data_IF_098576155779
#
_entry.id   IF_098576155779
#
_cell.length_a   1.000
_cell.length_b   1.000
_cell.length_c   1.000
_cell.angle_alpha   90.00
_cell.angle_beta   90.00
_cell.angle_gamma   90.00
#
_symmetry.space_group_name_H-M   'P 1'
#
loop_
_entity.id
_entity.type
_entity.pdbx_description
1 polymer ?
#
# COMPACT_ATOMS: atom_id res chain seq x y z
N UNK A 1 3.77 10.60 23.46
CA UNK A 1 3.49 11.61 23.18
C UNK A 1 5.13 12.42 22.63
N UNK A 2 5.48 12.99 23.29
CA UNK A 2 6.77 13.34 22.74
C UNK A 2 8.00 12.66 21.23
N UNK A 3 7.82 11.06 21.58
CA UNK A 3 8.35 10.10 20.49
C UNK A 3 7.59 9.79 19.76
N UNK A 4 6.37 9.92 19.32
CA UNK A 4 5.42 9.76 18.47
C UNK A 4 6.02 10.92 17.39
N UNK A 5 5.66 12.24 18.19
CA UNK A 5 5.77 13.20 17.11
C UNK A 5 6.97 13.39 16.78
N UNK A 6 7.90 12.83 17.42
CA UNK A 6 9.34 12.93 17.16
C UNK A 6 9.90 12.06 15.69
N UNK A 7 8.61 10.73 15.78
CA UNK A 7 9.26 10.20 14.77
C UNK A 7 8.37 10.85 13.52
N UNK A 8 6.96 11.16 13.29
CA UNK A 8 5.81 10.84 12.29
C UNK A 8 6.41 12.91 11.83
N UNK A 9 6.41 14.10 12.49
CA UNK A 9 6.98 15.20 12.17
C UNK A 9 7.92 15.26 11.08
N UNK A 10 9.35 14.31 11.39
CA UNK A 10 9.93 14.35 9.99
C UNK A 10 9.60 13.84 8.70
N UNK A 11 8.15 12.75 9.12
CA UNK A 11 7.97 12.52 7.77
C UNK A 11 6.77 13.35 6.42
N UNK A 12 6.49 14.07 7.53
CA UNK A 12 5.97 15.24 6.97
C UNK A 12 6.55 16.82 6.70
N UNK A 13 8.02 16.64 7.47
CA UNK A 13 9.04 17.13 6.61
C UNK A 13 9.22 17.01 5.34
N UNK A 14 9.63 15.87 5.57
CA UNK A 14 10.18 15.06 3.73
C UNK A 14 9.42 15.30 2.53
N UNK A 15 7.65 14.87 3.08
CA UNK A 15 6.62 15.34 2.10
C UNK A 15 6.84 16.81 1.60
N UNK A 16 7.01 17.69 2.34
CA UNK A 16 7.01 18.74 2.48
C UNK A 16 8.67 19.74 1.71
N UNK A 17 9.30 19.07 1.84
CA UNK A 17 10.63 18.99 1.17
C UNK A 17 10.51 18.66 -0.90
N UNK A 18 9.97 17.40 -0.60
CA UNK A 18 9.47 16.65 -1.99
C UNK A 18 8.86 17.61 -2.74
N UNK A 19 7.52 18.47 -2.46
CA UNK A 19 7.53 19.43 -3.20
C UNK A 19 7.53 20.40 -3.10
N UNK A 20 8.86 20.87 -2.61
CA UNK A 20 9.41 22.09 -2.85
C UNK A 20 10.50 21.86 -3.67
N UNK A 21 11.04 20.72 -3.49
CA UNK A 21 11.92 20.58 -4.66
C UNK A 21 11.33 20.56 -5.86
N UNK A 22 9.94 20.11 -6.34
CA UNK A 22 9.07 20.17 -7.65
C UNK A 22 9.07 21.50 -7.95
N UNK A 23 8.71 22.74 -7.11
CA UNK A 23 8.43 23.33 -7.27
C UNK A 23 9.67 24.24 -7.47
N UNK A 24 10.85 24.36 -7.32
CA UNK A 24 12.09 24.66 -7.22
C UNK A 24 12.43 24.07 -8.94
N UNK A 25 12.15 23.37 -9.48
CA UNK A 25 12.31 22.68 -10.70
C UNK A 25 13.46 21.67 -10.96
N UNK A 26 13.72 21.02 -9.52
CA UNK A 26 15.16 20.09 -9.15
C UNK A 26 15.08 18.74 -10.01
N UNK A 27 13.75 18.44 -10.47
CA UNK A 27 13.60 16.84 -10.77
C UNK A 27 12.77 17.26 -11.72
N UNK A 28 12.30 16.29 -13.03
CA UNK A 28 11.88 16.36 -14.22
C UNK A 28 10.88 15.51 -13.31
N UNK A 29 9.50 15.39 -14.55
CA UNK A 29 8.29 14.33 -13.74
C UNK A 29 8.80 12.70 -14.65
N UNK A 30 9.71 12.69 -15.13
CA UNK A 30 10.31 11.67 -15.46
C UNK A 30 11.21 10.93 -14.83
N UNK A 31 12.38 11.74 -14.22
CA UNK A 31 12.89 11.55 -13.53
C UNK A 31 12.32 10.87 -11.82
N UNK A 32 11.52 11.17 -11.73
CA UNK A 32 10.64 11.06 -10.28
C UNK A 32 9.68 9.61 -10.74
N UNK A 33 9.37 9.58 -11.57
CA UNK A 33 8.71 8.19 -12.28
C UNK A 33 9.69 6.94 -12.33
N UNK A 34 11.25 7.44 -12.73
CA UNK A 34 12.00 6.13 -12.99
C UNK A 34 12.61 6.28 -11.37
N UNK A 35 12.73 7.55 -10.65
CA UNK A 35 12.84 6.98 -9.11
C UNK A 35 11.54 6.16 -8.50
N UNK A 36 10.05 6.08 -8.57
CA UNK A 36 9.34 5.91 -8.39
C UNK A 36 9.04 4.22 -8.37
N UNK A 37 9.43 4.12 -9.75
CA UNK A 37 9.83 2.38 -10.11
C UNK A 37 10.99 1.85 -9.46
N UNK A 38 12.11 2.50 -9.45
CA UNK A 38 13.30 1.79 -8.69
C UNK A 38 12.65 1.49 -7.39
N UNK A 39 12.00 2.32 -6.25
CA UNK A 39 11.45 2.33 -4.82
C UNK A 39 10.63 0.76 -5.23
N UNK A 40 9.49 0.92 -6.05
CA UNK A 40 8.71 0.04 -6.19
C UNK A 40 9.40 -1.35 -6.33
N UNK A 41 9.81 -1.76 -7.52
CA UNK A 41 10.58 -2.48 -8.07
C UNK A 41 11.77 -3.44 -6.79
N UNK A 42 12.65 -2.14 -6.38
CA UNK A 42 13.76 -3.00 -5.62
C UNK A 42 13.80 -2.64 -4.17
N UNK A 43 13.37 -1.53 -4.01
CA UNK A 43 13.33 -1.00 -2.73
C UNK A 43 12.59 -1.47 -1.57
N UNK A 44 11.20 -1.37 -1.86
CA UNK A 44 10.06 -1.96 -1.32
C UNK A 44 10.15 -3.68 -1.39
N UNK A 45 10.62 -4.36 -1.66
CA UNK A 45 10.93 -5.61 -2.38
C UNK A 45 12.06 -5.59 -0.75
N UNK A 46 13.10 -4.57 -0.98
CA UNK A 46 14.01 -5.40 0.23
C UNK A 46 13.62 -5.31 1.60
N UNK A 47 12.46 -4.13 1.86
CA UNK A 47 11.85 -4.11 2.91
C UNK A 47 11.18 -5.13 3.45
N UNK A 48 10.09 -5.56 2.52
CA UNK A 48 9.44 -6.69 2.78
C UNK A 48 10.07 -8.10 2.97
N UNK A 49 11.19 -8.34 2.26
CA UNK A 49 11.94 -9.43 2.60
C UNK A 49 12.81 -9.44 3.73
N UNK A 50 13.40 -8.45 4.33
CA UNK A 50 13.55 -8.01 5.95
C UNK A 50 12.41 -8.19 6.48
N UNK A 51 11.39 -7.82 6.25
CA UNK A 51 10.17 -8.11 7.40
C UNK A 51 9.95 -10.05 7.51
N UNK A 52 9.78 -10.05 6.54
CA UNK A 52 9.24 -11.80 6.56
C UNK A 52 10.56 -12.44 6.58
N UNK A 53 11.32 -12.02 6.53
CA UNK A 53 12.82 -13.15 6.64
C UNK A 53 12.84 -13.36 8.35
N UNK A 54 12.84 -12.57 8.77
CA UNK A 54 12.92 -12.33 10.65
C UNK A 54 11.26 -12.81 11.52
N UNK A 55 10.38 -12.65 10.63
CA UNK A 55 9.36 -13.00 11.08
C UNK A 55 9.09 -14.34 11.62
N UNK A 56 8.55 -14.32 13.23
CA UNK A 56 8.30 -15.88 13.39
C UNK A 56 6.35 -15.83 13.13
N UNK A 57 6.30 -16.88 12.00
CA UNK A 57 5.19 -17.28 10.62
C UNK A 57 4.42 -17.87 12.16
N UNK A 58 3.24 -17.89 12.54
CA UNK A 58 2.31 -18.34 13.06
C UNK A 58 0.74 -18.51 12.11
N UNK A 59 0.42 -19.47 12.26
CA UNK A 59 -0.89 -19.86 11.85
C UNK A 59 -2.19 -18.47 11.88
N UNK A 60 -1.86 -17.87 12.54
CA UNK A 60 -2.68 -16.65 12.94
C UNK A 60 -2.12 -15.81 11.93
N UNK A 61 -1.11 -15.56 11.14
CA UNK A 61 -0.64 -14.70 10.11
C UNK A 61 -1.11 -15.49 9.13
N UNK A 62 -0.82 -16.43 8.78
CA UNK A 62 -1.71 -17.22 7.31
C UNK A 62 -2.97 -16.93 7.06
N UNK A 63 -3.57 -17.16 8.42
CA UNK A 63 -5.60 -16.81 8.86
C UNK A 63 -5.59 -15.47 8.33
N UNK A 64 -5.19 -14.27 8.60
CA UNK A 64 -5.16 -13.36 8.87
C UNK A 64 -4.91 -13.06 7.46
N UNK A 65 -3.81 -13.58 6.54
CA UNK A 65 -3.46 -13.08 5.40
C UNK A 65 -4.81 -13.57 4.03
N UNK A 66 -5.20 -14.65 4.30
CA UNK A 66 -6.51 -15.01 4.29
C UNK A 66 -7.69 -14.33 4.34
N UNK A 67 -7.94 -14.08 5.52
CA UNK A 67 -9.08 -13.13 5.78
C UNK A 67 -9.07 -11.88 5.30
N UNK A 68 -7.45 -11.31 5.26
CA UNK A 68 -7.13 -9.83 4.45
C UNK A 68 -7.85 -9.71 3.01
N UNK A 69 -7.55 -10.69 2.28
CA UNK A 69 -7.63 -11.09 0.65
C UNK A 69 -8.96 -11.27 0.77
N UNK A 70 -10.18 -12.06 1.02
CA UNK A 70 -11.19 -11.86 1.17
C UNK A 70 -12.11 -10.43 1.27
N UNK A 71 -11.32 -9.80 2.68
CA UNK A 71 -11.63 -8.23 2.29
C UNK A 71 -11.99 -7.90 1.33
N UNK A 72 -10.30 -7.98 0.47
CA UNK A 72 -10.27 -6.85 -0.59
C UNK A 72 -11.08 -7.36 -1.68
N UNK A 73 -11.46 -8.74 -1.89
CA UNK A 73 -12.64 -9.19 -2.78
C UNK A 73 -13.98 -8.85 -2.52
N UNK A 74 -14.45 -8.90 -1.36
CA UNK A 74 -15.50 -7.92 -0.41
C UNK A 74 -15.56 -6.31 -1.15
N UNK A 75 -14.67 -6.25 -0.87
CA UNK A 75 -14.51 -4.11 -1.02
C UNK A 75 -14.31 -4.59 -2.54
N UNK A 76 -13.99 -5.06 -3.16
CA UNK A 76 -14.23 -4.97 -5.02
C UNK A 76 -15.55 -5.25 -5.50
N UNK A 77 -16.07 -6.33 -4.95
CA UNK A 77 -17.47 -6.77 -5.58
C UNK A 77 -18.40 -5.59 -5.35
N UNK A 78 -18.57 -4.93 -3.92
CA UNK A 78 -19.16 -3.81 -3.17
C UNK A 78 -18.73 -2.61 -4.27
N UNK A 79 -17.24 -2.36 -4.53
CA UNK A 79 -17.38 -1.42 -5.55
C UNK A 79 -17.73 -1.60 -6.69
N UNK A 80 -18.02 -2.80 -7.52
CA UNK A 80 -18.45 -2.98 -8.78
C UNK A 80 -20.18 -2.87 -8.47
N UNK A 81 -20.95 -3.35 -7.07
CA UNK A 81 -22.15 -3.36 -7.34
C UNK A 81 -22.63 -1.82 -7.56
N UNK A 82 -21.66 -0.80 -6.57
CA UNK A 82 -21.84 0.50 -6.88
C UNK A 82 -22.14 1.00 -8.00
N UNK A 83 -20.58 0.75 -8.77
CA UNK A 83 -20.68 1.35 -10.00
C UNK A 83 -21.70 0.57 -10.81
N UNK A 84 -22.46 -0.34 -10.68
CA UNK A 84 -23.56 -0.24 -11.94
C UNK A 84 -24.68 -0.05 -11.14
N UNK A 85 -24.80 0.00 -10.37
CA UNK A 85 -26.18 0.66 -9.41
C UNK A 85 -26.29 2.21 -9.97
N UNK A 86 -25.25 2.84 -9.38
CA UNK A 86 -24.93 4.07 -9.41
C UNK A 86 -24.77 4.52 -10.89
N UNK A 87 -24.84 3.85 -11.85
CA UNK A 87 -24.74 3.78 -13.19
C UNK A 87 -23.52 4.79 -13.58
N UNK A 88 -22.39 4.45 -13.00
CA UNK A 88 -21.14 5.81 -13.20
C UNK A 88 -20.09 5.55 -14.51
N UNK A 89 -20.27 6.71 -14.93
CA UNK A 89 -19.20 6.30 -16.57
C UNK A 89 -18.02 5.82 -16.42
N UNK A 90 -17.40 6.10 -15.11
CA UNK A 90 -15.97 5.96 -14.77
C UNK A 90 -15.46 4.41 -14.21
N UNK A 91 -15.01 3.47 -15.09
CA UNK A 91 -14.34 2.00 -14.80
C UNK A 91 -13.62 2.02 -13.75
N UNK A 92 -12.85 3.08 -13.68
CA UNK A 92 -11.63 3.43 -12.31
C UNK A 92 -12.17 3.22 -11.29
N UNK A 93 -13.38 3.86 -10.75
CA UNK A 93 -14.03 3.62 -9.64
C UNK A 93 -14.03 2.49 -9.20
N UNK A 94 -14.08 1.33 -10.16
CA UNK A 94 -14.66 -0.04 -9.51
C UNK A 94 -13.03 -0.71 -8.33
N UNK A 95 -11.88 0.18 -8.89
CA UNK A 95 -10.54 -0.17 -8.52
C UNK A 95 -9.97 0.50 -7.55
N UNK A 96 -10.64 1.41 -6.94
CA UNK A 96 -10.02 2.60 -6.11
C UNK A 96 -10.27 2.45 -4.72
N UNK A 97 -11.21 1.68 -4.31
CA UNK A 97 -11.55 1.70 -2.92
C UNK A 97 -10.96 0.25 -2.23
N UNK A 98 -10.64 -0.64 -2.89
CA UNK A 98 -10.16 -2.10 -3.43
C UNK A 98 -8.61 -2.32 -3.21
N UNK A 99 -8.06 -1.59 -2.86
CA UNK A 99 -6.34 -1.60 -2.95
C UNK A 99 -5.54 -0.43 -2.14
N UNK A 100 -4.39 -0.89 -1.64
CA UNK A 100 -4.17 -0.33 -0.48
C UNK A 100 -2.57 0.28 -0.75
N UNK A 101 -1.84 1.30 -0.66
CA UNK A 101 -0.51 1.77 -0.63
C UNK A 101 0.11 1.38 0.44
N UNK A 102 0.12 -0.56 0.29
CA UNK A 102 1.01 -1.58 1.70
C UNK A 102 2.59 -0.61 1.28
N UNK A 103 3.25 -1.18 0.55
CA UNK A 103 4.53 -1.13 0.52
C UNK A 103 5.20 0.51 0.59
N UNK A 104 4.47 1.76 -0.38
CA UNK A 104 5.08 2.67 -0.52
C UNK A 104 4.57 3.54 0.71
N UNK A 105 3.59 3.55 1.48
CA UNK A 105 3.25 4.09 2.38
C UNK A 105 3.15 3.69 3.85
N UNK A 106 2.41 2.21 3.89
CA UNK A 106 1.82 1.53 4.53
C UNK A 106 3.39 1.22 5.63
N UNK A 107 4.35 0.55 4.61
CA UNK A 107 5.31 -0.14 5.64
C UNK A 107 5.96 0.82 6.16
N UNK A 108 6.49 1.95 5.25
CA UNK A 108 7.36 3.11 5.55
C UNK A 108 6.76 3.98 7.21
N UNK A 109 5.34 4.01 7.24
CA UNK A 109 4.55 5.32 8.01
C UNK A 109 4.37 4.39 9.23
N UNK A 110 3.91 3.16 8.87
CA UNK A 110 4.21 2.24 10.26
C UNK A 110 5.55 1.96 11.22
N UNK A 111 6.66 1.47 10.39
CA UNK A 111 7.78 1.48 10.88
C UNK A 111 8.25 2.54 11.63
N UNK A 112 7.91 3.71 11.01
CA UNK A 112 8.33 5.63 11.75
C UNK A 112 7.44 5.50 12.91
N UNK A 113 6.37 4.87 13.21
CA UNK A 113 5.76 5.56 13.96
C UNK A 113 5.77 3.80 15.51
N UNK A 114 6.11 3.01 14.95
CA UNK A 114 5.76 1.73 16.11
C UNK A 114 6.78 0.84 16.32
N UNK A 115 8.35 1.06 15.07
CA UNK A 115 9.32 0.26 15.19
C UNK A 115 9.04 -0.84 14.09
N UNK A 116 9.78 -1.28 13.57
CA UNK A 116 10.13 -2.51 12.60
C UNK A 116 9.73 -3.69 13.38
N UNK A 117 10.13 -4.00 14.74
CA UNK A 117 9.49 -5.00 15.48
C UNK A 117 8.34 -5.00 15.83
N UNK A 118 7.33 -4.01 15.47
CA UNK A 118 6.00 -4.71 15.81
C UNK A 118 5.10 -4.54 14.28
N UNK A 119 5.31 -5.00 13.19
CA UNK A 119 5.25 -5.49 12.40
C UNK A 119 4.42 -6.12 11.59
N UNK A 120 4.36 -6.97 12.38
CA UNK A 120 3.82 -8.60 12.07
C UNK A 120 2.87 -8.89 11.33
N UNK A 121 1.46 -8.16 11.91
CA UNK A 121 0.49 -8.25 11.55
C UNK A 121 -0.08 -7.56 10.53
N UNK A 122 1.05 -6.36 9.93
CA UNK A 122 0.53 -5.29 9.04
C UNK A 122 1.29 -6.30 7.55
N UNK A 123 2.54 -7.12 7.91
CA UNK A 123 2.92 -8.01 7.08
C UNK A 123 2.05 -9.02 6.84
N UNK A 124 1.47 -9.37 7.41
CA UNK A 124 0.36 -10.51 7.56
C UNK A 124 -0.20 -10.04 6.67
N UNK A 125 -1.41 -8.88 6.78
CA UNK A 125 -2.39 -8.23 5.92
C UNK A 125 -2.11 -7.97 4.58
N UNK A 126 -0.62 -7.07 4.35
CA UNK A 126 0.43 -7.17 3.93
C UNK A 126 0.38 -8.77 2.50
N UNK A 127 0.66 -9.55 2.74
CA UNK A 127 1.11 -11.24 2.18
C UNK A 127 -0.68 -10.99 1.60
N UNK A 128 -1.42 -10.91 2.67
CA UNK A 128 -2.85 -10.96 1.49
C UNK A 128 -3.53 -10.28 0.00
N UNK A 129 -2.75 -8.44 0.62
CA UNK A 129 -2.93 -7.67 -0.08
C UNK A 129 -1.87 -7.79 -1.44
N UNK A 130 -1.13 -8.39 -1.34
CA UNK A 130 0.01 -8.72 -2.46
C UNK A 130 -0.48 -9.70 -3.41
N UNK A 131 -1.23 -10.80 -2.72
CA UNK A 131 -1.93 -11.99 -3.54
C UNK A 131 -2.88 -11.44 -4.00
N UNK A 132 -4.27 -10.61 -3.27
CA UNK A 132 -4.94 -9.66 -4.13
C UNK A 132 -4.60 -8.98 -5.48
N UNK A 133 -3.53 -8.23 -5.07
CA UNK A 133 -3.43 -7.56 -6.00
C UNK A 133 -2.46 -7.67 -7.11
N UNK A 134 -1.75 -9.10 -7.15
CA UNK A 134 -0.63 -9.26 -8.69
C UNK A 134 -2.08 -10.56 -8.97
N UNK A 135 -2.84 -11.47 -8.33
CA UNK A 135 -4.02 -12.33 -9.00
C UNK A 135 -5.52 -11.68 -9.58
N UNK A 136 -5.62 -11.00 -8.93
CA UNK A 136 -7.39 -9.79 -9.34
C UNK A 136 -6.97 -8.79 -9.37
N UNK A 137 -6.03 -7.89 -8.37
CA UNK A 137 -6.28 -6.52 -9.06
C UNK A 137 -5.90 -6.19 -10.18
N UNK A 138 -4.73 -6.23 -10.59
CA UNK A 138 -4.23 -6.29 -11.67
C UNK A 138 -4.39 -6.72 -12.85
N UNK A 139 -4.74 -7.84 -12.91
CA UNK A 139 -5.69 -8.75 -13.90
C UNK A 139 -6.87 -8.22 -14.27
N UNK A 140 -8.03 -8.06 -13.41
CA UNK A 140 -9.54 -7.45 -13.68
C UNK A 140 -9.09 -5.77 -13.81
N UNK A 141 -7.82 -4.93 -13.37
CA UNK A 141 -7.57 -4.09 -14.38
C UNK A 141 -7.41 -3.56 -15.75
N UNK A 142 -6.69 -4.56 -16.00
CA UNK A 142 -6.25 -4.80 -17.46
C UNK A 142 -7.46 -5.19 -18.05
N UNK A 143 -8.40 -5.95 -17.81
CA UNK A 143 -9.56 -6.87 -18.62
C UNK A 143 -10.34 -5.37 -18.61
N UNK A 144 -11.28 -4.76 -17.72
CA UNK A 144 -11.70 -3.99 -18.10
C UNK A 144 -11.38 -2.71 -18.08
N UNK A 145 -10.12 -2.07 -17.67
CA UNK A 145 -9.75 -0.47 -18.55
C UNK A 145 -8.59 -0.92 -20.22
N UNK A 146 -8.31 -2.10 -20.11
CA UNK A 146 -7.41 -2.04 -21.32
C UNK A 146 -8.37 -3.15 -22.23
N UNK A 147 -9.57 -3.71 -22.01
CA UNK A 147 -10.06 -4.36 -22.51
C UNK A 147 -9.13 -5.66 -23.29
N UNK A 148 -7.52 -6.08 -22.42
CA UNK A 148 -7.31 -7.33 -22.36
C UNK A 148 -8.19 -8.73 -22.42
N UNK A 149 -7.93 -9.86 -22.87
CA UNK A 149 -8.47 -11.02 -22.48
C UNK A 149 -7.01 -11.75 -21.49
N UNK A 150 -8.12 -12.34 -20.74
CA UNK A 150 -7.40 -12.79 -19.42
C UNK A 150 -6.65 -14.43 -20.02
N UNK A 151 -5.48 -14.22 -20.08
CA UNK A 151 -4.47 -15.43 -20.37
C UNK A 151 -3.73 -15.56 -19.38
N UNK A 152 -3.46 -17.04 -19.03
CA UNK A 152 -2.62 -18.09 -17.96
C UNK A 152 -1.28 -17.42 -17.85
N UNK A 153 -0.46 -16.79 -19.06
CA UNK A 153 0.40 -16.35 -19.33
C UNK A 153 0.30 -14.71 -18.75
N UNK A 154 -0.45 -13.99 -18.96
CA UNK A 154 -0.76 -12.62 -18.16
C UNK A 154 -1.15 -12.31 -16.59
N UNK A 155 -1.50 -13.81 -16.08
CA UNK A 155 -1.50 -13.70 -15.04
C UNK A 155 0.04 -14.30 -14.47
N UNK A 156 0.59 -15.48 -14.64
CA UNK A 156 2.21 -15.39 -14.33
C UNK A 156 3.35 -14.47 -14.76
N UNK A 157 2.59 -13.50 -15.48
CA UNK A 157 3.54 -12.33 -15.68
C UNK A 157 3.38 -11.47 -14.77
N UNK A 158 1.85 -11.40 -13.96
CA UNK A 158 1.50 -10.57 -12.69
C UNK A 158 2.48 -11.11 -11.48
N UNK A 159 2.42 -12.12 -11.64
CA UNK A 159 3.36 -12.94 -9.96
C UNK A 159 4.87 -12.85 -10.26
N UNK A 160 5.32 -12.77 -11.45
CA UNK A 160 6.86 -12.64 -11.86
C UNK A 160 7.31 -11.10 -11.21
N UNK A 161 5.99 -10.34 -10.73
CA UNK A 161 6.60 -8.92 -10.16
C UNK A 161 7.45 -9.46 -9.61
N UNK A 162 8.10 -8.34 -9.07
CA UNK A 162 9.61 -8.29 -8.39
C UNK A 162 9.34 -8.68 -6.56
N UNK A 163 8.02 -7.70 -6.41
CA UNK A 163 7.31 -7.39 -5.31
C UNK A 163 7.17 -8.78 -4.87
N UNK A 164 6.39 -9.08 -5.62
CA UNK A 164 5.41 -10.72 -5.30
C UNK A 164 6.51 -11.87 -5.42
N UNK A 165 7.95 -12.53 -6.01
CA UNK A 165 8.54 -12.76 -5.94
C UNK A 165 9.74 -12.63 -4.63
N UNK A 166 9.79 -11.43 -4.02
CA UNK A 166 10.96 -11.19 -2.85
C UNK A 166 9.67 -11.69 -1.22
N UNK A 167 8.12 -11.69 -1.78
CA UNK A 167 7.27 -11.83 -0.81
C UNK A 167 7.32 -13.41 -0.88
N UNK A 168 7.49 -13.72 -2.02
CA UNK A 168 7.41 -15.97 -2.18
C UNK A 168 8.50 -16.31 -1.69
N UNK A 169 10.21 -16.03 -1.83
CA UNK A 169 11.35 -15.96 -1.69
C UNK A 169 11.29 -15.79 -0.34
N UNK A 170 11.20 -15.01 0.69
CA UNK A 170 11.25 -14.76 2.24
C UNK A 170 10.27 -15.71 2.78
N UNK A 171 9.19 -16.05 2.15
CA UNK A 171 8.32 -16.85 2.95
C UNK A 171 8.94 -18.30 3.27
N UNK A 172 9.34 -18.57 1.96
CA UNK A 172 9.56 -19.69 1.80
C UNK A 172 11.29 -19.90 2.34
N UNK A 173 11.67 -19.13 2.56
CA UNK A 173 13.44 -19.41 3.14
C UNK A 173 13.28 -19.29 5.03
N UNK A 174 11.94 -18.52 5.15
CA UNK A 174 11.40 -18.47 6.87
C UNK A 174 10.69 -20.06 7.04
N UNK A 175 10.02 -20.38 6.24
CA UNK A 175 9.31 -21.58 6.28
C UNK A 175 9.51 -22.65 6.14
N UNK A 176 10.82 -22.69 5.74
CA UNK A 176 12.37 -24.27 5.27
C UNK A 176 13.02 -23.65 7.19
N UNK A 177 12.85 -23.09 7.62
CA UNK A 177 14.09 -22.54 8.12
C UNK A 177 15.57 -22.19 7.24
N UNK A 178 15.65 -22.11 6.31
CA UNK A 178 16.43 -21.69 5.60
C UNK A 178 17.36 -20.11 5.94
N UNK A 179 16.30 -19.34 6.53
CA UNK A 179 16.62 -18.38 6.71
C UNK A 179 17.95 -17.80 7.77
N UNK A 180 17.56 -19.10 8.81
CA UNK A 180 19.09 -19.42 10.06
C UNK A 180 20.16 -19.65 9.19
N UNK A 181 20.14 -20.69 8.28
CA UNK A 181 21.25 -20.85 7.13
C UNK A 181 21.69 -19.79 7.09
N UNK A 182 21.47 -19.33 6.35
CA UNK A 182 21.63 -17.98 4.98
C UNK A 182 22.28 -17.18 6.54
N UNK A 183 21.45 -16.65 7.13
CA UNK A 183 21.87 -15.64 7.83
C UNK A 183 23.52 -16.28 8.74
N UNK A 184 23.68 -17.15 9.08
CA UNK A 184 24.95 -17.75 9.79
C UNK A 184 26.16 -17.80 9.11
N UNK A 185 26.13 -17.49 7.18
CA UNK A 185 27.10 -18.05 6.40
C UNK A 185 27.80 -16.33 6.51
N UNK A 186 29.24 -16.17 6.13
CA UNK A 186 29.18 -14.89 5.93
C UNK A 186 28.85 -14.52 4.35
N UNK A 187 28.88 -14.98 3.00
CA UNK A 187 28.23 -14.37 2.43
C UNK A 187 26.81 -14.04 2.35
N UNK A 188 26.04 -14.83 2.97
CA UNK A 188 24.69 -14.40 4.04
C UNK A 188 24.41 -13.44 4.08
N UNK A 189 25.37 -13.14 5.71
CA UNK A 189 25.35 -11.94 6.33
C UNK A 189 25.62 -10.73 5.24
N UNK A 190 26.20 -10.86 4.86
CA UNK A 190 26.97 -9.53 3.53
C UNK A 190 25.57 -9.77 3.05
N UNK A 191 25.04 -10.09 2.20
CA UNK A 191 23.60 -9.78 1.59
C UNK A 191 22.54 -9.53 2.20
N UNK A 192 22.60 -9.92 3.32
CA UNK A 192 21.40 -9.43 4.27
C UNK A 192 21.87 -8.26 4.65
N UNK A 193 22.67 -7.71 5.03
CA UNK A 193 23.06 -6.46 5.26
C UNK A 193 23.11 -5.32 4.13
N UNK A 194 23.86 -5.79 2.87
CA UNK A 194 23.10 -4.94 2.12
C UNK A 194 21.57 -4.80 1.20
N UNK A 195 20.86 -5.90 1.61
CA UNK A 195 19.36 -5.28 1.67
C UNK A 195 19.25 -5.29 2.72
N UNK A 196 19.48 -4.97 3.92
CA UNK A 196 18.80 -3.95 4.84
C UNK A 196 19.25 -2.18 5.02
N UNK A 197 20.69 -2.23 4.51
CA UNK A 197 20.87 -0.96 3.74
C UNK A 197 20.09 -0.54 2.93
N UNK A 198 19.58 -0.89 2.09
CA UNK A 198 18.40 -0.65 0.80
C UNK A 198 16.79 -0.07 1.32
N UNK A 199 16.57 -1.11 2.77
CA UNK A 199 15.29 -1.10 2.75
C UNK A 199 15.69 -0.15 3.74
N UNK A 200 16.31 0.48 4.14
CA UNK A 200 16.69 1.65 5.43
C UNK A 200 16.06 3.21 4.41
N UNK A 201 16.77 3.48 3.67
CA UNK A 201 16.66 4.52 2.52
C UNK A 201 15.31 4.44 1.94
N UNK A 202 14.48 3.60 1.87
CA UNK A 202 13.14 3.57 1.20
C UNK A 202 12.23 4.56 1.90
N UNK A 203 12.16 4.50 2.99
CA UNK A 203 11.21 5.36 3.39
C UNK A 203 11.53 7.04 3.24
N UNK A 204 12.68 7.31 3.23
CA UNK A 204 13.18 8.87 2.93
C UNK A 204 12.65 9.07 1.21
N UNK A 205 12.84 8.01 0.70
CA UNK A 205 12.72 8.28 -0.74
C UNK A 205 11.22 8.29 -1.29
N UNK A 206 10.72 7.34 -0.55
CA UNK A 206 8.86 7.48 -0.83
C UNK A 206 8.17 8.49 -0.47
N UNK A 207 8.61 9.44 0.77
CA UNK A 207 8.17 10.46 1.25
C UNK A 207 8.72 11.78 0.31
N UNK A 208 9.92 11.98 0.16
CA UNK A 208 10.11 12.72 -0.78
C UNK A 208 9.32 12.87 -2.61
N UNK A 209 9.26 10.94 -2.47
CA UNK A 209 8.50 11.13 -4.22
C UNK A 209 6.89 11.46 -3.71
N UNK A 210 6.29 10.75 -2.74
CA UNK A 210 4.91 11.49 -2.10
C UNK A 210 4.87 13.18 -2.19
N UNK A 211 5.43 13.44 -1.81
CA UNK A 211 6.12 15.23 -1.93
C UNK A 211 5.73 15.66 -3.16
N UNK A 212 6.70 15.20 -3.81
CA UNK A 212 6.87 15.79 -5.37
C UNK A 212 5.55 15.67 -6.45
N UNK A 213 5.16 14.02 -5.90
CA UNK A 213 3.73 13.58 -6.95
C UNK A 213 2.30 14.78 -6.14
N UNK A 214 2.36 15.28 -4.88
CA UNK A 214 1.21 16.54 -5.27
C UNK A 214 1.15 17.46 -5.91
N UNK A 215 0.21 17.38 -6.78
CA UNK A 215 0.07 18.18 -7.93
C UNK A 215 -1.18 19.26 -7.41
N UNK A 216 -1.26 20.70 -7.76
CA UNK A 216 -2.06 21.48 -7.53
C UNK A 216 -3.83 20.55 -8.27
N UNK A 217 -4.69 20.32 -7.46
CA UNK A 217 -5.75 19.71 -7.84
C UNK A 217 -6.55 20.39 -9.56
N UNK A 218 -6.75 19.87 -10.57
CA UNK A 218 -7.66 20.94 -11.49
C UNK A 218 -9.34 21.08 -10.41
N UNK A 219 -9.83 22.05 -10.87
CA UNK A 219 -10.91 22.38 -10.29
C UNK A 219 -11.90 22.20 -10.55
N UNK A 220 -12.23 21.87 -12.09
CA UNK A 220 -13.30 21.90 -12.66
C UNK A 220 -13.49 20.18 -11.85
N UNK A 221 -12.65 18.91 -11.96
CA UNK A 221 -13.09 17.80 -11.76
C UNK A 221 -13.07 17.43 -9.73
N UNK A 222 -12.74 18.41 -9.28
CA UNK A 222 -12.69 18.20 -8.15
C UNK A 222 -13.87 17.93 -7.14
N UNK A 223 -14.85 18.11 -7.42
CA UNK A 223 -16.20 17.42 -7.34
C UNK A 223 -16.32 15.99 -7.09
N UNK A 224 -16.40 15.52 -8.32
CA UNK A 224 -16.03 14.01 -8.59
C UNK A 224 -15.12 13.74 -7.80
N UNK A 225 -13.88 13.31 -7.65
CA UNK A 225 -13.01 13.45 -7.25
C UNK A 225 -12.91 13.20 -5.35
N UNK A 226 -13.62 14.13 -5.23
CA UNK A 226 -13.76 13.82 -3.92
C UNK A 226 -15.06 13.05 -3.50
N UNK A 227 -15.97 12.75 -3.87
CA UNK A 227 -16.59 11.87 -3.89
C UNK A 227 -16.60 10.30 -4.14
N UNK A 228 -14.95 10.08 -4.90
CA UNK A 228 -14.74 8.54 -5.20
C UNK A 228 -13.70 8.52 -3.81
N UNK A 229 -13.12 9.61 -3.01
CA UNK A 229 -12.49 9.40 -2.04
C UNK A 229 -13.76 9.26 -0.60
N UNK A 230 -14.49 10.07 -0.52
CA UNK A 230 -15.91 10.38 0.00
C UNK A 230 -16.29 8.23 0.33
N UNK A 231 -16.57 8.16 -0.92
CA UNK A 231 -17.12 6.44 -1.13
C UNK A 231 -16.31 5.62 -0.72
N UNK A 232 -15.15 5.58 -0.84
CA UNK A 232 -14.12 5.07 -0.19
C UNK A 232 -13.90 5.04 0.65
N UNK A 233 -13.65 5.65 1.78
CA UNK A 233 -13.35 5.76 3.18
C UNK A 233 -14.93 5.60 3.70
N UNK A 234 -15.79 5.59 3.01
CA UNK A 234 -17.36 4.78 3.49
C UNK A 234 -17.59 3.68 3.63
N UNK A 235 -16.86 3.12 2.24
CA UNK A 235 -16.95 1.69 1.78
C UNK A 235 -15.68 0.68 3.17
N UNK A 236 -14.85 1.72 2.45
CA UNK A 236 -13.21 0.87 3.29
C UNK A 236 -13.70 0.99 4.76
N UNK A 237 -13.93 1.95 5.54
CA UNK A 237 -14.29 1.80 6.89
C UNK A 237 -15.30 0.97 7.70
N UNK A 238 -16.73 1.57 7.02
CA UNK A 238 -18.19 0.15 7.21
C UNK A 238 -17.72 -1.13 7.14
N UNK A 239 -17.23 -1.77 6.05
CA UNK A 239 -17.27 -2.62 5.79
C UNK A 239 -16.21 -3.08 6.62
N UNK A 240 -14.82 -2.82 6.31
CA UNK A 240 -13.35 -3.46 7.01
C UNK A 240 -13.75 -4.01 8.41
N UNK A 241 -14.23 -2.28 8.86
CA UNK A 241 -14.74 -2.65 10.67
C UNK A 241 -15.62 -3.65 10.85
N UNK A 242 -16.16 -3.63 9.97
CA UNK A 242 -17.56 -4.99 10.02
C UNK A 242 -16.81 -6.04 10.16
N UNK A 243 -15.97 -6.67 8.82
CA UNK A 243 -15.10 -7.44 8.64
C UNK A 243 -14.30 -8.15 9.67
N UNK A 244 -13.45 -6.97 10.15
CA UNK A 244 -12.91 -7.11 11.21
C UNK A 244 -13.38 -7.33 12.51
N UNK A 245 -14.39 -7.30 13.21
CA UNK A 245 -14.99 -7.71 14.08
C UNK A 245 -15.39 -9.05 14.40
N UNK A 246 -16.23 -9.16 12.73
CA UNK A 246 -16.57 -10.59 12.72
C UNK A 246 -15.96 -11.70 12.02
N UNK A 247 -15.09 -11.29 12.16
CA UNK A 247 -14.19 -12.15 11.09
C UNK A 247 -12.80 -12.37 11.40
N UNK A 248 -12.58 -11.17 11.52
CA UNK A 248 -10.33 -10.45 11.44
C UNK A 248 -9.98 -11.19 13.31
N UNK A 249 -11.02 -10.64 13.73
CA UNK A 249 -10.74 -10.56 15.52
C UNK A 249 -10.88 -12.00 16.45
N UNK A 250 -11.75 -12.74 15.33
CA UNK A 250 -11.82 -14.14 15.97
C UNK A 250 -10.46 -14.90 15.20
N UNK A 251 -9.77 -14.45 14.36
CA UNK A 251 -8.38 -15.20 14.11
C UNK A 251 -7.17 -15.15 14.66
N UNK A 252 -6.99 -14.15 15.30
CA UNK A 252 -6.13 -13.39 15.76
C UNK A 252 -6.11 -12.79 17.43
N UNK A 253 -5.02 -13.22 18.02
CA UNK A 253 -5.26 -13.15 19.41
C UNK A 253 -5.21 -11.18 20.25
N UNK A 254 -6.34 -10.46 20.46
CA UNK A 254 -6.18 -9.29 20.80
C UNK A 254 -4.89 -8.40 20.77
N UNK A 255 -4.70 -7.90 19.58
CA UNK A 255 -4.03 -6.51 19.66
C UNK A 255 -3.68 -5.08 19.52
N UNK A 256 -3.08 -4.12 20.03
CA UNK A 256 -2.90 -2.91 19.45
C UNK A 256 -2.24 -2.41 18.42
N UNK A 257 -1.24 -3.61 17.95
CA UNK A 257 -0.53 -2.90 16.99
C UNK A 257 -1.75 -3.63 15.72
N UNK A 258 -2.17 -4.63 15.90
CA UNK A 258 -2.96 -5.36 14.90
C UNK A 258 -4.37 -3.86 14.27
N UNK A 259 -4.91 -3.58 15.62
CA UNK A 259 -5.42 -2.36 15.55
C UNK A 259 -4.84 -1.04 14.36
N UNK A 260 -4.01 -0.92 14.94
CA UNK A 260 -2.74 0.30 14.26
C UNK A 260 -2.64 0.24 12.57
N UNK A 261 -2.33 -1.23 12.88
CA UNK A 261 -2.30 -1.37 11.46
C UNK A 261 -3.10 -1.58 10.30
N UNK A 262 -4.42 -2.24 11.06
CA UNK A 262 -5.13 -2.12 10.11
C UNK A 262 -5.89 -1.06 10.06
N UNK A 263 -6.15 0.04 10.93
CA UNK A 263 -6.66 1.09 10.47
C UNK A 263 -5.51 2.22 9.45
N UNK A 264 -4.39 2.08 9.93
CA UNK A 264 -3.31 2.50 8.82
C UNK A 264 -3.84 1.85 7.50
N UNK A 265 -3.94 0.83 6.70
CA UNK A 265 -4.22 0.26 5.87
C UNK A 265 -5.74 0.70 5.27
N UNK A 266 -6.50 0.89 6.23
CA UNK A 266 -7.82 1.18 5.44
C UNK A 266 -7.73 2.74 5.18
N UNK A 267 -6.99 3.62 6.26
CA UNK A 267 -6.66 5.34 6.17
C UNK A 267 -6.16 5.43 4.65
N UNK A 268 -4.69 4.37 3.94
CA UNK A 268 -3.91 4.72 2.98
C UNK A 268 -4.75 5.01 1.66
N UNK A 269 -4.06 5.79 0.90
CA UNK A 269 -4.86 5.77 -0.38
C UNK A 269 -4.72 4.79 -1.42
N UNK A 270 -5.06 4.71 -2.55
CA UNK A 270 -5.22 3.47 -2.80
C UNK A 270 -4.01 3.42 -3.64
N UNK A 271 -3.88 2.63 -4.75
CA UNK A 271 -2.54 1.95 -5.63
C UNK A 271 -2.16 3.04 -6.80
N UNK A 272 -0.76 3.65 -7.08
CA UNK A 272 -0.33 4.24 -7.90
C UNK A 272 -0.60 3.57 -9.19
N UNK A 273 -0.51 2.04 -9.52
CA UNK A 273 -0.76 1.60 -10.57
C UNK A 273 -2.24 1.56 -11.05
N UNK A 274 -2.93 2.02 -10.63
CA UNK A 274 -4.71 2.25 -11.34
C UNK A 274 -4.36 3.65 -12.01
N UNK A 275 -3.42 4.52 -11.35
CA UNK A 275 -3.29 5.87 -11.53
C UNK A 275 -2.86 6.04 -12.98
N UNK A 276 -1.63 5.25 -13.09
CA UNK A 276 -0.70 4.74 -14.31
C UNK A 276 -1.82 4.11 -15.58
N UNK A 277 -2.85 3.21 -14.99
CA UNK A 277 -3.06 2.10 -15.95
C UNK A 277 -4.62 3.36 -16.82
N UNK A 278 -5.38 4.17 -15.80
CA UNK A 278 -6.08 5.14 -16.44
C UNK A 278 -5.32 6.18 -17.26
N UNK A 279 -4.10 6.80 -16.76
CA UNK A 279 -3.96 7.49 -18.08
C UNK A 279 -3.57 6.72 -19.12
N UNK A 280 -3.04 5.81 -19.19
CA UNK A 280 -2.62 5.27 -20.80
C UNK A 280 -3.48 4.58 -21.40
N UNK A 281 -5.63 4.09 -20.71
CA UNK A 281 -5.97 3.27 -21.33
C UNK A 281 -7.71 4.08 -21.32
N UNK A 282 -7.39 5.01 -20.51
CA UNK A 282 -8.77 5.42 -20.28
C UNK A 282 -9.02 7.36 -20.68
N UNK A 283 -9.95 8.07 -21.00
CA UNK A 283 -10.21 9.29 -21.20
C UNK A 283 -9.40 9.98 -20.27
N UNK A 284 -9.23 11.57 -21.09
CA UNK A 284 -8.70 12.27 -20.23
C UNK A 284 -9.31 12.91 -18.69
N UNK A 285 -10.38 12.63 -18.89
CA UNK A 285 -11.49 13.13 -18.09
C UNK A 285 -11.16 12.20 -16.77
N UNK A 286 -11.47 11.10 -17.27
CA UNK A 286 -11.20 9.76 -15.96
C UNK A 286 -10.12 10.03 -15.00
N UNK A 287 -8.86 9.97 -16.24
CA UNK A 287 -7.91 10.30 -15.79
C UNK A 287 -7.29 11.46 -14.73
N UNK A 288 -7.45 12.78 -15.30
CA UNK A 288 -8.06 13.81 -14.29
C UNK A 288 -8.74 13.70 -12.66
N UNK A 289 -9.68 12.90 -12.97
CA UNK A 289 -10.26 12.46 -11.79
C UNK A 289 -9.68 11.17 -10.97
N UNK A 290 -9.38 10.47 -11.37
CA UNK A 290 -8.53 9.61 -10.75
C UNK A 290 -7.04 10.18 -10.08
N UNK A 291 -6.35 10.85 -10.42
CA UNK A 291 -4.92 11.51 -10.56
C UNK A 291 -5.69 12.56 -9.17
N UNK A 292 -6.90 13.40 -9.28
CA UNK A 292 -7.02 14.40 -8.25
C UNK A 292 -7.60 13.48 -6.67
N UNK A 293 -8.46 12.55 -7.15
CA UNK A 293 -8.95 11.49 -6.27
C UNK A 293 -7.72 10.63 -5.86
N UNK A 294 -6.63 10.32 -6.19
CA UNK A 294 -5.09 9.93 -5.35
C UNK A 294 -5.09 11.17 -4.52
N UNK A 295 -4.45 12.04 -5.20
CA UNK A 295 -3.83 12.97 -4.28
C UNK A 295 -4.81 13.28 -3.23
N UNK A 296 -5.75 13.67 -3.41
CA UNK A 296 -6.77 13.95 -1.96
C UNK A 296 -6.86 12.74 -0.96
N UNK A 297 -6.91 11.45 -1.55
CA UNK A 297 -7.05 10.38 -0.57
C UNK A 297 -5.82 10.56 0.03
N UNK A 298 -4.43 10.78 -0.70
CA UNK A 298 -2.99 10.82 0.23
C UNK A 298 -2.77 11.79 0.58
N UNK A 299 -3.77 12.96 0.85
CA UNK A 299 -3.74 14.10 2.07
C UNK A 299 -4.01 13.60 3.49
N UNK A 300 -5.56 13.30 3.00
CA UNK A 300 -5.98 12.66 3.73
C UNK A 300 -5.93 11.51 5.07
N UNK A 301 -5.67 10.76 4.34
CA UNK A 301 -5.01 9.15 4.54
C UNK A 301 -4.24 9.63 5.85
N UNK A 302 -3.18 10.79 5.15
CA UNK A 302 -2.36 11.08 6.07
C UNK A 302 -2.69 11.40 7.19
N UNK A 303 -3.37 12.45 7.36
CA UNK A 303 -4.21 13.42 8.26
C UNK A 303 -4.97 12.61 9.15
N UNK A 304 -5.76 12.03 8.19
CA UNK A 304 -6.83 10.50 9.45
C UNK A 304 -5.50 9.90 10.08
N UNK A 305 -4.56 9.26 9.73
CA UNK A 305 -3.90 8.54 10.48
C UNK A 305 -2.74 9.57 11.44
N UNK A 306 -2.61 10.86 11.09
CA UNK A 306 -1.97 11.27 12.56
C UNK A 306 -2.91 11.63 13.20
N UNK A 307 -4.28 12.18 13.05
CA UNK A 307 -5.51 12.48 14.14
C UNK A 307 -5.45 10.89 14.89
N UNK A 308 -5.45 9.67 14.12
CA UNK A 308 -5.80 8.78 14.93
C UNK A 308 -4.61 8.49 15.73
N UNK A 309 -3.34 8.57 15.69
CA UNK A 309 -2.62 8.44 16.60
C UNK A 309 -2.15 9.49 17.61
N UNK A 310 -2.56 10.74 17.47
CA UNK A 310 -2.77 11.48 18.45
C UNK A 310 -3.98 10.95 19.16
N UNK A 311 -4.92 10.63 19.01
CA UNK A 311 -6.35 10.49 19.79
C UNK A 311 -6.22 9.32 20.74
N UNK A 312 -5.00 8.13 20.32
CA UNK A 312 -4.60 6.58 20.90
C UNK A 312 -4.34 7.33 22.11
N UNK A 313 -4.52 7.47 23.27
CA UNK A 313 -3.48 7.49 24.36
C UNK A 313 -2.80 6.39 25.06
N UNK A 314 -2.78 5.07 24.53
CA UNK A 314 -2.32 3.86 24.54
C UNK A 314 -0.77 3.75 24.21
N UNK A 315 -0.48 4.83 23.03
CA UNK A 315 0.77 4.64 22.65
C UNK A 315 2.10 5.71 23.46
N UNK A 316 1.35 6.25 24.82
CA UNK A 316 2.00 6.90 25.28
C UNK A 316 3.53 6.06 26.25
#
# INVERSE_FOLDING_TARGET
MSDLMLNTVPLLLLIGLGYLLRRAGYFSGDEIQKLTGFIGDFLVPCVIFNTIFDLDIRSEHLALSAGFFMLLLILLLLSWLAFRVLKLPWRSFIFFSCAFSFGLMGIPLFSATFGSEHMEYLVAMGIGHELFFALVYVTGAKVLLKQEKITPLSVARNLASPLFLMVLVSLVLNLTGLNGVLAATTLGGCVLSAISKLASITMVLTMLVVGFKMRFLDRARLRVSAMFVLFRYLLTFTVGYAFKLLVLDRMVAPSVYFDHAFFLLLSQFGSTVLVIMVGKYCSREEMEISSNAFVINALTGIVLYMIYILACPGLA
#
